data_IF_974543269000
#
_entry.id   IF_974543269000
#
_cell.length_a   1.000
_cell.length_b   1.000
_cell.length_c   1.000
_cell.angle_alpha   90.00
_cell.angle_beta   90.00
_cell.angle_gamma   90.00
#
_symmetry.space_group_name_H-M   'P 1'
#
loop_
_entity.id
_entity.type
_entity.pdbx_description
1 polymer ?
#
# COMPACT_ATOMS: atom_id res chain seq x y z
N UNK A 1 -14.44 22.90 22.26
CA UNK A 1 -14.72 21.47 21.70
C UNK A 1 -14.19 21.25 20.24
N UNK A 2 -13.48 20.48 19.76
CA UNK A 2 -12.68 20.33 18.64
C UNK A 2 -13.86 18.79 18.09
N UNK A 3 -14.24 19.48 16.88
CA UNK A 3 -14.97 18.45 16.05
C UNK A 3 -13.95 16.83 16.26
N UNK A 4 -14.37 15.72 16.55
CA UNK A 4 -13.42 14.59 16.35
C UNK A 4 -13.90 14.51 15.24
N UNK A 5 -12.23 14.23 14.54
CA UNK A 5 -12.34 13.65 13.41
C UNK A 5 -12.52 11.95 13.54
N UNK A 6 -13.06 11.24 12.61
CA UNK A 6 -13.50 9.51 13.21
C UNK A 6 -12.23 9.27 12.34
N UNK A 7 -11.63 7.98 12.85
CA UNK A 7 -11.11 7.46 11.62
C UNK A 7 -10.98 6.08 11.74
N UNK A 8 -11.34 5.45 10.35
CA UNK A 8 -11.72 4.23 9.80
C UNK A 8 -10.81 3.68 9.96
N UNK A 9 -10.65 1.87 10.13
CA UNK A 9 -9.41 1.48 10.06
C UNK A 9 -9.85 -0.02 9.59
N UNK A 10 -8.48 -0.55 8.44
CA UNK A 10 -8.90 -2.00 8.55
C UNK A 10 -7.90 -2.86 9.22
N UNK A 11 -9.00 -3.78 10.10
CA UNK A 11 -7.87 -4.72 10.46
C UNK A 11 -7.79 -6.06 9.83
N UNK A 12 -5.94 -6.36 9.71
CA UNK A 12 -5.61 -7.34 9.19
C UNK A 12 -4.68 -8.36 10.00
N UNK A 13 -4.60 -9.75 9.46
CA UNK A 13 -3.53 -10.60 10.50
C UNK A 13 -2.70 -11.26 9.12
N UNK A 14 -1.12 -11.46 9.79
CA UNK A 14 -0.16 -12.06 9.39
C UNK A 14 -0.10 -13.38 10.19
N UNK A 15 0.28 -14.40 9.74
CA UNK A 15 0.57 -15.25 10.39
C UNK A 15 2.35 -15.52 10.44
N UNK A 16 2.04 -15.59 11.90
CA UNK A 16 3.43 -15.36 12.62
C UNK A 16 4.48 -16.45 11.83
N UNK A 17 4.74 -17.27 11.50
CA UNK A 17 5.36 -18.32 10.97
C UNK A 17 6.16 -17.98 9.61
N UNK A 18 4.72 -16.85 9.12
CA UNK A 18 5.53 -16.63 7.21
C UNK A 18 5.70 -14.93 7.77
N UNK A 19 5.44 -14.38 8.92
CA UNK A 19 5.68 -12.51 8.63
C UNK A 19 6.72 -12.00 8.86
N UNK A 20 8.17 -13.21 8.58
CA UNK A 20 9.75 -12.53 8.50
C UNK A 20 9.84 -12.04 7.11
N UNK A 21 9.34 -13.91 6.14
CA UNK A 21 9.55 -13.56 4.65
C UNK A 21 8.46 -12.57 4.23
N UNK A 22 7.22 -12.42 4.50
CA UNK A 22 6.08 -11.65 4.01
C UNK A 22 7.17 -9.86 3.84
N UNK A 23 7.29 -9.47 5.41
CA UNK A 23 7.94 -8.19 5.93
C UNK A 23 9.05 -7.86 4.91
N UNK A 24 10.39 -8.80 4.74
CA UNK A 24 11.27 -8.90 3.82
C UNK A 24 11.28 -8.55 2.31
N UNK A 25 9.80 -9.02 1.47
CA UNK A 25 9.76 -9.36 0.68
C UNK A 25 9.34 -8.19 0.25
N UNK A 26 9.94 -7.14 0.24
CA UNK A 26 10.32 -6.11 -0.96
C UNK A 26 11.76 -5.26 -1.04
N UNK A 27 11.97 -4.07 -2.13
CA UNK A 27 13.00 -3.51 -2.33
C UNK A 27 12.69 -2.13 -1.84
N UNK A 28 13.12 -1.13 -0.68
CA UNK A 28 13.35 -0.03 -0.48
C UNK A 28 14.61 0.88 -1.23
N UNK A 29 15.50 0.27 -2.48
CA UNK A 29 16.04 0.91 -3.07
C UNK A 29 14.64 1.22 -4.43
N UNK A 30 14.31 0.26 -4.85
CA UNK A 30 13.17 0.48 -5.59
C UNK A 30 12.49 1.42 -5.48
N UNK A 31 11.36 1.40 -4.20
CA UNK A 31 10.14 2.47 -4.01
C UNK A 31 10.98 4.04 -4.18
N UNK A 32 12.16 3.73 -3.65
CA UNK A 32 12.71 5.23 -3.42
C UNK A 32 13.14 6.09 -4.73
N UNK A 33 13.69 5.23 -5.56
CA UNK A 33 14.90 5.90 -7.01
C UNK A 33 14.54 5.14 -8.07
N UNK A 34 14.12 5.96 -9.14
CA UNK A 34 13.83 5.06 -10.60
C UNK A 34 14.86 4.58 -10.76
N UNK A 35 16.24 4.72 -10.57
CA UNK A 35 17.28 3.97 -10.87
C UNK A 35 17.69 2.94 -10.49
N UNK A 36 17.12 2.38 -9.13
CA UNK A 36 17.31 0.93 -8.72
C UNK A 36 15.68 0.03 -9.28
N UNK A 37 15.31 0.30 -10.29
CA UNK A 37 14.07 -0.10 -10.64
C UNK A 37 14.17 -1.60 -10.72
N UNK A 38 15.73 -2.41 -11.31
CA UNK A 38 15.96 -3.73 -11.32
C UNK A 38 16.36 -3.97 -9.84
N UNK A 39 16.31 -3.53 -8.85
CA UNK A 39 17.10 -4.31 -7.71
C UNK A 39 16.31 -4.85 -6.63
N UNK A 40 15.83 -5.94 -6.90
CA UNK A 40 15.05 -7.21 -6.64
C UNK A 40 14.53 -8.31 -6.13
N UNK A 41 16.52 -8.01 -5.65
CA UNK A 41 16.45 -9.34 -4.87
C UNK A 41 16.11 -9.79 -3.49
N UNK A 42 15.45 -9.05 -3.02
CA UNK A 42 14.83 -9.18 -1.84
C UNK A 42 13.21 -9.17 -1.80
N UNK A 43 12.67 -8.52 -3.01
CA UNK A 43 11.38 -9.27 -3.25
C UNK A 43 10.85 -10.59 -3.70
N UNK A 44 11.65 -11.48 -3.27
CA UNK A 44 11.25 -13.12 -4.38
C UNK A 44 10.19 -13.13 -3.54
N UNK A 45 9.26 -13.76 -4.49
CA UNK A 45 8.99 -14.74 -5.72
C UNK A 45 8.54 -13.51 -6.59
N UNK A 46 7.71 -12.52 -5.76
CA UNK A 46 7.31 -11.22 -6.64
C UNK A 46 8.26 -10.40 -7.24
N UNK A 47 9.34 -11.23 -8.26
CA UNK A 47 10.24 -9.76 -8.41
C UNK A 47 9.76 -9.19 -9.90
N UNK A 48 9.20 -10.48 -10.97
CA UNK A 48 9.20 -9.95 -12.32
C UNK A 48 8.06 -10.49 -13.05
N UNK A 49 7.68 -10.18 -14.15
CA UNK A 49 6.73 -10.68 -15.10
C UNK A 49 7.07 -10.64 -16.49
N UNK A 50 7.71 -11.97 -17.03
CA UNK A 50 7.84 -12.22 -17.84
C UNK A 50 9.27 -11.47 -18.47
N UNK A 51 10.62 -11.98 -17.51
CA UNK A 51 11.56 -10.96 -17.11
C UNK A 51 11.64 -9.53 -16.98
N UNK A 52 10.51 -8.82 -16.88
CA UNK A 52 10.21 -7.08 -16.72
C UNK A 52 10.12 -7.20 -15.31
N UNK A 53 10.89 -6.49 -15.05
CA UNK A 53 10.68 -6.16 -13.01
C UNK A 53 9.20 -5.10 -13.00
N UNK A 54 8.45 -6.11 -11.88
CA UNK A 54 8.20 -5.57 -11.13
C UNK A 54 8.35 -4.40 -10.45
N UNK A 55 7.15 -3.20 -10.59
CA UNK A 55 7.64 -1.93 -9.73
C UNK A 55 6.29 -1.68 -9.06
N UNK A 56 5.73 -1.42 -7.82
CA UNK A 56 7.20 -2.01 -6.62
C UNK A 56 6.62 -3.49 -6.76
N UNK A 57 8.24 -4.49 -6.73
CA UNK A 57 8.49 -5.81 -6.19
C UNK A 57 7.88 -6.25 -4.95
N UNK A 58 7.55 -7.69 -4.65
CA UNK A 58 7.50 -8.07 -3.32
C UNK A 58 6.63 -8.62 -3.14
N UNK A 59 5.85 -9.45 -2.11
CA UNK A 59 4.64 -9.79 -1.47
C UNK A 59 3.93 -8.36 -0.86
N UNK A 60 4.75 -7.95 0.20
CA UNK A 60 3.99 -6.54 0.31
C UNK A 60 3.19 -6.04 -0.21
N UNK A 61 3.90 -5.39 -1.82
CA UNK A 61 2.61 -4.41 -2.73
C UNK A 61 2.11 -5.95 -3.17
N UNK A 62 2.60 -6.47 -3.40
CA UNK A 62 1.79 -7.63 -4.19
C UNK A 62 0.34 -7.77 -3.44
N UNK A 63 0.41 -8.15 -2.39
CA UNK A 63 -1.01 -8.46 -1.65
C UNK A 63 -1.72 -6.78 -1.08
N UNK A 64 -1.53 -6.19 -2.08
CA UNK A 64 -2.38 -4.94 -1.54
C UNK A 64 -3.50 -4.99 -1.55
N UNK A 65 -3.95 -4.34 -0.48
CA UNK A 65 -5.96 -4.17 -0.20
C UNK A 65 -6.45 -4.08 -1.07
N UNK A 66 -7.50 -4.26 -1.02
CA UNK A 66 -8.35 -3.69 -2.32
C UNK A 66 -9.70 -3.73 -2.17
N UNK A 67 -10.19 -3.94 -0.55
CA UNK A 67 -11.69 -3.55 -0.53
C UNK A 67 -11.91 -2.34 -0.35
N UNK A 68 -13.58 -1.87 -1.07
CA UNK A 68 -14.15 -1.19 -0.65
C UNK A 68 -15.08 -0.67 0.41
N UNK A 69 -14.89 0.25 1.10
CA UNK A 69 -16.42 0.31 2.26
C UNK A 69 -16.73 1.67 2.07
N UNK A 70 -18.23 1.61 2.30
CA UNK A 70 -18.73 2.58 2.01
C UNK A 70 -19.82 2.67 3.45
N UNK A 71 -19.35 4.04 4.62
CA UNK A 71 -20.39 4.05 5.46
C UNK A 71 -21.97 4.88 5.52
N UNK A 72 -22.72 4.82 6.62
CA UNK A 72 -24.02 5.77 6.30
C UNK A 72 -24.47 5.56 7.49
N UNK A 73 -25.09 7.10 8.23
CA UNK A 73 -25.82 7.03 9.11
C UNK A 73 -27.00 6.46 9.31
N UNK A 74 -27.07 6.53 10.73
CA UNK A 74 -29.10 6.04 10.53
C UNK A 74 -30.24 6.03 10.04
N UNK A 75 -29.90 7.46 9.57
CA UNK A 75 -30.60 8.05 8.76
C UNK A 75 -30.65 7.67 7.35
N UNK A 76 -29.92 6.91 6.82
CA UNK A 76 -29.05 6.46 5.70
C UNK A 76 -27.97 7.67 4.73
N UNK A 77 -27.89 8.97 5.65
CA UNK A 77 -26.86 9.48 4.80
C UNK A 77 -25.22 8.81 4.24
N UNK A 78 -25.04 8.57 3.14
CA UNK A 78 -23.50 8.38 2.82
C UNK A 78 -22.55 9.65 3.47
N UNK A 79 -21.85 8.96 4.14
CA UNK A 79 -20.46 9.48 4.40
C UNK A 79 -19.53 9.78 3.98
N UNK A 80 -18.79 10.56 3.45
CA UNK A 80 -17.55 10.56 2.40
C UNK A 80 -16.78 10.19 2.96
N UNK A 81 -15.98 9.23 1.45
CA UNK A 81 -14.45 8.33 2.40
C UNK A 81 -13.29 9.13 1.53
N UNK A 82 -13.14 9.86 2.29
CA UNK A 82 -11.36 10.69 1.96
C UNK A 82 -10.08 9.55 2.02
N UNK A 83 -9.92 9.56 0.87
CA UNK A 83 -8.42 8.57 0.88
C UNK A 83 -7.07 9.44 0.83
N UNK A 84 -6.88 11.00 0.93
CA UNK A 84 -5.94 11.22 1.11
C UNK A 84 -5.58 12.10 2.46
N UNK A 85 -4.76 12.49 2.48
CA UNK A 85 -3.58 12.35 3.86
C UNK A 85 -3.57 11.70 4.75
N UNK A 86 -3.92 9.98 4.39
CA UNK A 86 -3.75 9.01 5.33
C UNK A 86 -2.25 8.31 5.61
N UNK A 87 -1.55 8.86 4.65
CA UNK A 87 -0.14 8.42 4.67
C UNK A 87 0.44 9.45 5.62
N UNK A 88 1.93 9.23 6.14
CA UNK A 88 2.68 10.20 6.56
C UNK A 88 3.25 11.01 6.10
N UNK A 89 3.67 12.27 5.90
CA UNK A 89 4.21 12.73 5.32
C UNK A 89 5.47 12.67 4.88
N UNK A 90 6.44 12.17 5.71
CA UNK A 90 7.68 11.58 5.74
C UNK A 90 7.57 10.29 5.04
N UNK A 91 6.99 9.49 4.75
CA UNK A 91 6.88 8.31 4.35
C UNK A 91 6.97 8.77 2.61
N UNK A 92 6.08 9.76 2.42
CA UNK A 92 5.96 10.59 0.94
C UNK A 92 7.13 11.34 0.32
N UNK A 93 7.90 11.72 1.70
CA UNK A 93 9.06 12.42 0.96
C UNK A 93 10.36 11.82 0.67
N UNK A 94 10.56 11.02 2.07
CA UNK A 94 11.71 9.89 2.45
C UNK A 94 11.86 8.73 1.58
N UNK A 95 11.13 8.02 1.53
CA UNK A 95 10.83 6.83 1.34
C UNK A 95 9.79 5.89 -0.32
N UNK A 96 9.38 6.93 -0.39
CA UNK A 96 8.19 6.66 -1.54
C UNK A 96 8.79 7.47 -2.80
N UNK A 97 9.56 7.35 -3.84
CA UNK A 97 10.12 8.25 -4.84
C UNK A 97 8.78 9.21 -6.00
N UNK A 98 9.02 10.08 -5.75
CA UNK A 98 7.89 11.40 -6.54
C UNK A 98 8.07 10.87 -8.44
N UNK A 99 9.37 10.10 -8.81
CA UNK A 99 9.56 9.89 -10.40
C UNK A 99 9.78 8.15 -10.36
N UNK A 100 9.37 7.75 -9.46
CA UNK A 100 8.64 5.99 -9.47
C UNK A 100 7.63 5.98 -10.18
N UNK A 101 7.23 4.92 -10.95
CA UNK A 101 5.60 4.50 -11.46
C UNK A 101 6.08 3.03 -11.19
N UNK A 102 4.30 2.68 -11.19
CA UNK A 102 4.35 1.27 -10.94
C UNK A 102 4.12 0.62 -12.34
N UNK A 103 4.62 0.02 -12.63
CA UNK A 103 5.34 -0.80 -13.93
C UNK A 103 5.26 -2.40 -13.78
N UNK A 104 4.06 -3.66 -14.52
CA UNK A 104 4.36 -4.21 -14.42
C UNK A 104 3.12 -5.45 -13.60
N UNK A 105 2.85 -4.21 -12.72
CA UNK A 105 2.36 -4.28 -11.01
C UNK A 105 0.91 -4.93 -11.67
N UNK A 106 0.76 -6.33 -10.77
CA UNK A 106 -0.76 -7.16 -11.40
C UNK A 106 -1.22 -7.07 -12.86
N UNK A 107 -0.05 -7.33 -13.94
CA UNK A 107 -0.55 -7.78 -15.32
C UNK A 107 -0.01 -8.99 -15.16
N UNK A 108 -0.26 -10.18 -14.45
CA UNK A 108 0.38 -11.94 -14.81
C UNK A 108 -1.12 -11.74 -14.88
N UNK A 109 -1.21 -13.92 -14.82
CA UNK A 109 -2.36 -14.37 -14.44
C UNK A 109 -2.74 -14.48 -13.23
N UNK A 110 -2.28 -14.59 -12.56
CA UNK A 110 -2.48 -14.35 -10.86
C UNK A 110 -2.44 -12.90 -10.44
N UNK A 111 -3.68 -12.52 -9.50
CA UNK A 111 -3.37 -11.27 -9.05
C UNK A 111 -4.09 -11.58 -7.62
N UNK A 112 -3.05 -10.54 -6.80
CA UNK A 112 -2.44 -10.70 -5.31
C UNK A 112 -3.63 -10.10 -4.54
N UNK A 113 -3.82 -8.59 -5.04
CA UNK A 113 -4.61 -7.95 -4.35
C UNK A 113 -4.92 -6.49 -5.41
N UNK A 114 -4.94 -5.04 -4.95
CA UNK A 114 -5.26 -4.28 -5.46
C UNK A 114 -4.55 -3.92 -6.88
N UNK A 115 -5.05 -3.00 -7.42
CA UNK A 115 -4.46 -2.27 -8.61
C UNK A 115 -3.80 -0.84 -8.27
N UNK A 116 -2.66 -0.73 -8.57
CA UNK A 116 -1.87 0.92 -8.58
C UNK A 116 -2.24 1.87 -9.99
N UNK A 117 -2.16 2.77 -9.57
CA UNK A 117 -2.23 3.95 -11.03
C UNK A 117 -1.13 3.69 -11.58
N UNK A 118 -1.24 3.53 -12.75
CA UNK A 118 0.07 3.49 -13.55
C UNK A 118 0.55 4.98 -13.79
N UNK A 119 -0.69 5.99 -13.79
CA UNK A 119 -0.27 7.54 -14.36
C UNK A 119 0.17 8.49 -13.21
N UNK A 120 0.38 7.85 -11.46
CA UNK A 120 0.47 8.44 -10.81
C UNK A 120 1.87 8.02 -9.90
N UNK A 121 3.14 8.66 -9.50
CA UNK A 121 3.95 7.75 -8.64
C UNK A 121 3.83 7.52 -7.63
N UNK A 122 4.53 6.69 -7.17
CA UNK A 122 4.29 5.73 -5.92
C UNK A 122 4.33 6.42 -4.87
N UNK A 123 4.50 8.05 -4.42
CA UNK A 123 4.58 8.94 -3.15
C UNK A 123 3.41 9.08 -3.43
N UNK A 124 2.10 9.43 -4.38
CA UNK A 124 0.79 10.21 -4.32
C UNK A 124 -0.20 8.93 -4.20
N UNK A 125 0.61 7.62 -3.86
CA UNK A 125 -0.33 5.99 -3.53
C UNK A 125 -0.83 5.91 -2.36
N UNK A 126 -1.41 6.98 -1.94
CA UNK A 126 -1.32 6.42 0.20
C UNK A 126 -2.09 4.98 0.55
N UNK A 127 -2.46 4.30 -0.43
CA UNK A 127 -3.06 3.15 0.17
C UNK A 127 -1.90 2.27 0.40
N UNK A 128 -1.16 2.25 -1.15
CA UNK A 128 0.29 1.75 -0.96
C UNK A 128 1.11 2.07 0.55
N UNK A 129 1.52 3.69 0.46
CA UNK A 129 2.32 3.77 1.54
C UNK A 129 1.83 3.13 3.07
N UNK A 130 0.53 3.37 3.22
CA UNK A 130 -0.42 2.91 4.46
C UNK A 130 0.01 1.55 4.34
N UNK A 131 -0.13 0.75 3.68
CA UNK A 131 -0.10 -0.75 3.35
C UNK A 131 1.00 -1.05 3.61
N UNK A 132 2.29 -0.81 2.73
CA UNK A 132 3.72 -0.60 3.10
C UNK A 132 4.44 -0.85 4.40
N UNK A 133 4.00 0.21 5.00
CA UNK A 133 4.67 0.70 6.11
C UNK A 133 4.11 -0.88 7.63
N UNK A 134 5.36 -1.56 7.82
CA UNK A 134 5.76 -3.10 8.64
C UNK A 134 5.12 -2.75 9.55
N UNK A 135 4.27 -3.50 10.16
CA UNK A 135 3.71 -3.52 11.35
C UNK A 135 4.41 -4.58 12.41
N UNK A 136 4.25 -3.84 13.79
CA UNK A 136 4.92 -4.35 14.82
C UNK A 136 4.59 -6.12 15.24
N UNK A 137 2.99 -5.98 15.00
CA UNK A 137 2.55 -7.07 15.78
C UNK A 137 1.61 -7.79 14.57
N UNK A 138 0.78 -9.16 14.38
CA UNK A 138 0.35 -10.20 13.75
C UNK A 138 -0.61 -9.66 13.22
N UNK A 139 -1.35 -9.06 14.02
CA UNK A 139 -2.53 -8.77 13.74
C UNK A 139 -2.68 -7.17 14.21
N UNK A 140 -3.32 -6.12 13.22
CA UNK A 140 -2.50 -5.21 13.00
C UNK A 140 -3.67 -3.88 12.39
N UNK A 141 -4.01 -2.87 12.51
CA UNK A 141 -4.66 -2.01 11.85
C UNK A 141 -3.93 -1.18 10.68
N UNK A 142 -4.71 -0.81 9.83
CA UNK A 142 -4.06 0.15 8.95
C UNK A 142 -5.11 1.16 8.48
N UNK A 143 -4.89 2.67 8.45
CA UNK A 143 -5.57 4.04 8.59
C UNK A 143 -6.06 3.57 7.29
N UNK A 144 -7.65 3.74 6.94
CA UNK A 144 -8.12 3.80 5.74
C UNK A 144 -8.45 5.07 5.23
N UNK A 145 -9.18 5.69 6.29
CA UNK A 145 -10.09 6.80 6.11
C UNK A 145 -10.46 8.01 7.07
N UNK A 146 -9.66 9.18 6.85
CA UNK A 146 -10.75 9.88 7.80
C UNK A 146 -12.13 10.36 7.68
N UNK A 147 -12.60 10.04 8.32
CA UNK A 147 -14.16 10.62 8.11
C UNK A 147 -14.73 11.72 8.60
N UNK A 148 -14.91 13.07 7.63
CA UNK A 148 -15.35 13.76 8.18
C UNK A 148 -16.58 14.27 8.17
N UNK A 149 -17.38 14.37 9.55
CA UNK A 149 -18.34 14.67 9.99
C UNK A 149 -18.84 15.84 9.26
#
# INVERSE_FOLDING_TARGET
MKLGEDLGYVLANNRIRELFGYVKSRSDLQLRNRGYENQTSDCMPKVDVNGMAIVPCGFVAWSLFNDTYSFSTDSNQQLQVNKRHISWKSDKEDKFGSDVFPKNFQNGSLIGGGRLNESLPLNEQEDLIVWMRTAALPTFRKLYNPISS
#
